data_IF_301393734312
#
_entry.id   IF_301393734312
#
_cell.length_a   1.000
_cell.length_b   1.000
_cell.length_c   1.000
_cell.angle_alpha   90.00
_cell.angle_beta   90.00
_cell.angle_gamma   90.00
#
_symmetry.space_group_name_H-M   'P 1'
#
loop_
_entity.id
_entity.type
_entity.pdbx_description
1 polymer ?
#
# COMPACT_ATOMS: atom_id res chain seq x y z
N UNK A 1 11.05 -10.86 -22.10
CA UNK A 1 11.53 -9.69 -21.56
C UNK A 1 12.77 -9.59 -20.46
N UNK A 2 13.43 -8.95 -20.80
CA UNK A 2 14.85 -9.01 -19.53
C UNK A 2 14.54 -8.53 -18.70
N UNK A 3 14.77 -8.89 -17.82
CA UNK A 3 14.61 -8.88 -16.45
C UNK A 3 15.54 -7.87 -16.32
N UNK A 4 15.21 -6.47 -15.79
CA UNK A 4 16.04 -5.42 -15.24
C UNK A 4 15.96 -4.63 -14.29
N UNK A 5 16.76 -4.26 -13.58
CA UNK A 5 16.70 -3.23 -12.22
C UNK A 5 17.05 -1.73 -12.47
N UNK A 6 16.21 -0.98 -12.88
CA UNK A 6 15.63 0.23 -12.99
C UNK A 6 15.72 1.04 -11.76
N UNK A 7 16.20 1.82 -11.33
CA UNK A 7 16.26 3.12 -9.99
C UNK A 7 15.57 4.53 -10.37
N UNK A 8 14.30 4.34 -9.91
CA UNK A 8 14.34 6.18 -10.22
C UNK A 8 14.13 6.30 -8.87
N UNK A 9 15.00 7.83 -9.20
CA UNK A 9 15.42 8.67 -7.85
C UNK A 9 13.95 9.81 -7.48
N UNK A 10 13.03 9.36 -7.16
CA UNK A 10 11.57 10.08 -7.34
C UNK A 10 11.19 9.88 -5.96
N UNK A 11 10.67 11.15 -5.41
CA UNK A 11 9.88 11.05 -4.33
C UNK A 11 8.31 9.62 -4.65
N UNK A 12 8.10 8.77 -3.61
CA UNK A 12 7.42 7.75 -4.17
C UNK A 12 5.48 8.29 -4.24
N UNK A 13 5.67 10.10 -3.41
CA UNK A 13 4.24 10.37 -3.85
C UNK A 13 3.86 11.04 -4.89
N UNK A 14 5.02 11.54 -5.60
CA UNK A 14 4.95 12.02 -6.62
C UNK A 14 5.29 10.48 -8.20
N UNK A 15 5.66 9.70 -7.74
CA UNK A 15 5.68 8.22 -8.73
C UNK A 15 4.47 7.94 -9.36
N UNK A 16 4.33 7.87 -10.92
CA UNK A 16 3.38 7.36 -11.16
C UNK A 16 3.50 6.20 -12.10
N UNK A 17 3.50 4.98 -12.08
CA UNK A 17 4.28 3.79 -12.39
C UNK A 17 2.95 3.70 -13.78
N UNK A 18 3.71 4.08 -15.36
CA UNK A 18 3.30 3.51 -16.27
C UNK A 18 3.21 2.14 -16.62
N UNK A 19 2.70 1.15 -15.75
CA UNK A 19 2.86 -0.17 -15.62
C UNK A 19 1.08 -0.72 -15.38
N UNK A 20 1.02 -1.44 -16.06
CA UNK A 20 -0.79 -2.39 -15.31
C UNK A 20 -0.21 -3.75 -15.26
N UNK A 21 -1.19 -3.91 -14.09
CA UNK A 21 -1.26 -5.53 -13.70
C UNK A 21 0.64 -5.85 -13.23
N UNK A 22 0.94 -4.47 -11.89
CA UNK A 22 1.77 -4.66 -11.29
C UNK A 22 1.75 -5.26 -9.45
N UNK A 23 2.95 -5.39 -9.40
CA UNK A 23 3.14 -5.82 -7.71
C UNK A 23 3.49 -4.70 -6.79
N UNK A 24 3.53 -4.37 -5.74
CA UNK A 24 4.21 -3.41 -4.81
C UNK A 24 4.54 -4.14 -3.86
N UNK A 25 6.34 -4.06 -3.83
CA UNK A 25 6.89 -4.54 -2.32
C UNK A 25 7.58 -3.48 -2.05
N UNK A 26 7.21 -3.26 -0.20
CA UNK A 26 7.79 -2.26 -0.18
C UNK A 26 8.03 -2.20 1.37
N UNK A 27 9.11 -1.64 2.14
CA UNK A 27 9.66 -1.91 3.48
C UNK A 27 9.31 -0.56 3.84
N UNK A 28 8.27 0.29 4.84
CA UNK A 28 7.73 1.59 4.95
C UNK A 28 8.24 1.59 6.27
N UNK A 29 8.70 3.33 6.64
CA UNK A 29 8.34 3.50 7.72
C UNK A 29 7.25 4.50 8.21
N UNK A 30 6.71 4.61 9.77
CA UNK A 30 5.34 4.54 9.72
C UNK A 30 4.75 6.02 9.49
N UNK A 31 5.12 7.07 9.53
CA UNK A 31 4.95 8.57 9.21
C UNK A 31 4.31 8.39 7.49
N UNK A 32 4.92 7.83 6.74
CA UNK A 32 4.40 7.82 5.47
C UNK A 32 3.74 6.95 5.07
N UNK A 33 3.22 5.71 5.85
CA UNK A 33 2.62 4.53 5.20
C UNK A 33 0.98 5.16 5.08
N UNK A 34 0.79 6.10 5.57
CA UNK A 34 -0.84 6.93 5.23
C UNK A 34 -0.59 7.19 3.80
N UNK A 35 0.08 8.33 3.45
CA UNK A 35 0.19 9.20 2.26
C UNK A 35 0.08 7.99 1.17
N UNK A 36 1.36 6.89 1.63
CA UNK A 36 1.85 5.97 0.23
C UNK A 36 0.68 5.48 0.09
N UNK A 37 -0.11 4.59 0.85
CA UNK A 37 -1.29 3.85 0.36
C UNK A 37 -2.58 4.56 0.16
N UNK A 38 -2.68 5.88 0.73
CA UNK A 38 -3.53 6.62 -0.28
C UNK A 38 -3.17 6.97 -2.25
N UNK A 39 -2.27 7.77 -2.28
CA UNK A 39 -1.31 7.74 -3.41
C UNK A 39 -1.14 6.39 -4.35
N UNK A 40 -1.26 4.81 -3.84
CA UNK A 40 -1.04 3.94 -4.85
C UNK A 40 -2.87 3.45 -4.65
N UNK A 41 -3.67 3.14 -4.09
CA UNK A 41 -4.86 3.01 -3.76
C UNK A 41 -5.81 3.75 -4.11
N UNK A 42 -5.45 5.09 -4.15
CA UNK A 42 -6.67 6.19 -4.20
C UNK A 42 -6.42 7.30 -5.39
N UNK A 43 -5.34 7.84 -5.72
CA UNK A 43 -4.67 8.76 -6.19
C UNK A 43 -4.43 8.60 -7.22
N UNK A 44 -3.55 7.59 -7.69
CA UNK A 44 -3.29 6.76 -9.47
C UNK A 44 -4.39 6.28 -10.10
N UNK A 45 -4.11 6.51 -11.58
CA UNK A 45 -4.82 5.67 -12.62
C UNK A 45 -5.15 4.02 -12.02
N UNK A 46 -4.07 3.72 -12.58
CA UNK A 46 -3.46 2.14 -12.64
C UNK A 46 -3.04 1.60 -11.19
N UNK A 47 -3.73 0.93 -10.14
CA UNK A 47 -3.94 0.50 -9.32
C UNK A 47 -3.03 -1.06 -9.57
N UNK A 48 -2.48 -1.20 -8.25
CA UNK A 48 -1.37 -2.46 -8.22
C UNK A 48 -2.17 -3.67 -8.20
N UNK A 49 -1.94 -4.59 -8.17
CA UNK A 49 -3.11 -5.75 -8.40
C UNK A 49 -2.86 -5.90 -6.93
N UNK A 50 -1.65 -6.52 -5.98
CA UNK A 50 -1.23 -6.27 -4.81
C UNK A 50 -0.44 -5.66 -4.32
N UNK A 51 -0.32 -5.59 -2.82
CA UNK A 51 0.97 -5.02 -1.88
C UNK A 51 1.45 -5.29 -0.72
N UNK A 52 2.32 -6.16 -1.07
CA UNK A 52 2.87 -6.58 -0.01
C UNK A 52 3.77 -5.25 0.92
N UNK A 53 3.53 -5.14 2.00
CA UNK A 53 4.15 -3.78 2.86
C UNK A 53 4.30 -4.39 4.18
N UNK A 54 5.64 -4.42 4.52
CA UNK A 54 5.88 -4.36 5.99
C UNK A 54 6.23 -3.08 6.68
N UNK A 55 4.93 -2.65 7.75
CA UNK A 55 4.99 -1.56 8.51
C UNK A 55 5.09 -2.00 9.95
N UNK A 56 4.92 -0.90 10.81
CA UNK A 56 5.04 -0.69 11.93
C UNK A 56 3.13 -1.37 12.35
N UNK A 57 3.33 -1.98 13.23
CA UNK A 57 2.22 -3.11 14.09
C UNK A 57 0.77 -1.90 13.92
N UNK A 58 0.96 -1.22 14.69
CA UNK A 58 -0.42 -0.32 15.37
C UNK A 58 -1.22 0.10 13.80
N UNK A 59 -0.40 0.54 12.32
CA UNK A 59 -0.96 0.86 11.52
C UNK A 59 -1.47 -0.17 10.94
N UNK A 60 -1.06 -1.43 10.79
CA UNK A 60 -1.45 -3.02 10.36
C UNK A 60 -2.73 -3.51 10.83
N UNK A 61 -2.78 -3.24 12.49
CA UNK A 61 -3.66 -3.66 13.49
C UNK A 61 -4.81 -2.42 13.04
N UNK A 62 -4.53 -1.55 12.65
CA UNK A 62 -5.69 -0.15 11.75
C UNK A 62 -6.36 -0.31 10.84
N UNK A 63 -5.51 -1.48 9.74
CA UNK A 63 -6.41 -1.38 8.12
C UNK A 63 -6.71 -2.42 8.25
N UNK A 64 -6.30 -3.85 8.99
CA UNK A 64 -6.71 -5.04 8.86
C UNK A 64 -8.43 -5.20 9.87
N UNK A 65 -9.31 -6.09 8.55
CA UNK A 65 -10.55 -6.33 9.04
C UNK A 65 -11.04 -6.99 10.46
N UNK A 66 -9.95 -7.03 11.37
CA UNK A 66 -10.08 -7.63 12.47
C UNK A 66 -10.98 -6.19 13.49
N UNK A 67 -11.11 -5.46 13.20
CA UNK A 67 -11.67 -4.22 13.97
C UNK A 67 -12.84 -4.15 13.39
N UNK A 68 -13.81 -4.27 14.06
CA UNK A 68 -15.71 -4.15 13.62
C UNK A 68 -16.06 -2.79 13.58
N UNK A 69 -15.20 -1.98 14.12
CA UNK A 69 -15.40 -0.67 14.14
C UNK A 69 -14.34 0.23 13.72
N UNK A 70 -14.22 0.16 12.17
CA UNK A 70 -13.43 0.94 11.57
C UNK A 70 -13.27 2.73 12.00
N UNK A 71 -12.19 3.33 12.46
CA UNK A 71 -12.70 4.60 12.58
C UNK A 71 -11.95 5.66 11.60
N UNK A 72 -10.94 5.04 11.02
CA UNK A 72 -9.49 6.10 10.81
C UNK A 72 -10.35 6.01 9.21
N UNK A 73 -9.94 7.38 8.63
CA UNK A 73 -9.94 7.57 7.13
C UNK A 73 -9.29 6.43 6.32
N UNK A 74 -8.22 6.61 6.69
CA UNK A 74 -7.16 5.50 6.25
C UNK A 74 -7.70 3.62 6.49
N UNK A 75 -7.88 3.31 7.13
CA UNK A 75 -8.92 2.44 7.49
C UNK A 75 -9.98 2.14 6.60
N UNK A 76 -10.68 3.01 6.15
CA UNK A 76 -11.67 3.24 5.80
C UNK A 76 -11.20 3.01 4.26
N UNK A 77 -10.30 3.99 3.71
CA UNK A 77 -10.24 3.98 2.37
C UNK A 77 -9.70 2.59 1.72
N UNK A 78 -8.78 1.76 3.17
CA UNK A 78 -8.04 0.45 2.53
C UNK A 78 -9.38 -0.42 2.50
N UNK A 79 -10.56 -0.62 3.25
CA UNK A 79 -11.46 -1.06 3.43
C UNK A 79 -12.43 -0.91 1.81
N UNK A 80 -12.65 -0.25 1.73
CA UNK A 80 -12.86 0.48 0.20
C UNK A 80 -12.28 -0.18 -0.90
N UNK A 81 -11.50 0.19 -1.43
CA UNK A 81 -10.58 0.40 -2.30
C UNK A 81 -9.92 -1.20 -2.68
N UNK A 82 -9.38 -2.17 -1.44
CA UNK A 82 -9.13 -3.70 -1.54
C UNK A 82 -9.79 -4.65 -0.68
N UNK A 83 -10.05 -5.96 -1.88
CA UNK A 83 -11.32 -6.67 -1.38
C UNK A 83 -10.44 -7.55 -0.57
N UNK A 84 -9.31 -8.26 -0.76
CA UNK A 84 -8.89 -8.73 0.63
C UNK A 84 -7.66 -8.05 1.14
N UNK A 85 -7.41 -7.81 2.67
CA UNK A 85 -6.47 -7.72 3.48
C UNK A 85 -5.87 -8.47 4.66
N UNK A 86 -4.81 -9.27 4.51
CA UNK A 86 -4.70 -10.56 5.04
C UNK A 86 -2.98 -10.10 6.16
N UNK A 87 -2.82 -10.58 7.20
CA UNK A 87 -1.60 -10.56 7.82
C UNK A 87 -0.64 -11.42 7.72
N UNK A 88 0.23 -10.98 7.16
CA UNK A 88 1.40 -11.92 6.14
C UNK A 88 2.19 -12.96 7.14
N UNK A 89 2.92 -12.27 8.10
CA UNK A 89 3.74 -12.49 9.08
C UNK A 89 3.98 -11.44 10.06
N UNK A 90 4.50 -11.70 11.52
CA UNK A 90 4.98 -11.03 12.39
C UNK A 90 6.02 -11.18 12.44
N UNK A 91 6.84 -9.95 12.76
CA UNK A 91 8.91 -9.55 12.36
C UNK A 91 9.05 -9.13 13.85
#
# INVERSE_FOLDING_TARGET
AKAGIYIHNIDVLKFNPNLENYLVVANIPYYITSPILNHFLYSLPHRPKEMIILMQKDVADKITKKQKNKTSVLSLIVDFMCEEIREITKV
#
